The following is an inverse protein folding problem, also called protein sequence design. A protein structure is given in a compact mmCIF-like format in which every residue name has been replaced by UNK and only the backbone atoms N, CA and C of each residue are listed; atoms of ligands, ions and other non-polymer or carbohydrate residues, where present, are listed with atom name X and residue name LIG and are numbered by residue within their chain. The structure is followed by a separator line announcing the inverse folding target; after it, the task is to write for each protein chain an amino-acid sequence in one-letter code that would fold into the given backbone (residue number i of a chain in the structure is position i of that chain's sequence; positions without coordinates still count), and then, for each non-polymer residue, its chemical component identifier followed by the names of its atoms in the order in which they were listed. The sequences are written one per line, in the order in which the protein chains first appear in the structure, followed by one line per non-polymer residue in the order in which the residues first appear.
data_IF_532059170001
#
_entry.id   IF_532059170001
#
_cell.length_a   1.000
_cell.length_b   1.000
_cell.length_c   1.000
_cell.angle_alpha   90.00
_cell.angle_beta   90.00
_cell.angle_gamma   90.00
#
_symmetry.space_group_name_H-M   'P 1'
#
loop_
_entity.id
_entity.type
_entity.pdbx_description
1 polymer ?
#
# COMPACT_ATOMS: atom_id res chain seq x y z
N UNK A 1 16.61 20.25 2.91
CA UNK A 1 14.81 19.56 2.18
C UNK A 1 14.04 18.62 2.79
N UNK A 2 12.96 19.11 3.29
CA UNK A 2 11.97 17.89 3.93
C UNK A 2 11.53 16.89 2.66
N UNK A 3 11.48 15.22 3.12
CA UNK A 3 10.78 14.11 2.26
C UNK A 3 9.63 14.01 2.88
N UNK A 4 8.83 14.00 2.10
CA UNK A 4 6.99 14.24 2.37
C UNK A 4 7.68 12.18 2.77
N UNK A 5 6.86 12.00 4.15
CA UNK A 5 5.75 10.77 4.51
C UNK A 5 4.89 10.18 3.25
N UNK A 6 5.02 9.17 3.15
CA UNK A 6 4.07 8.22 1.79
C UNK A 6 3.63 7.47 3.17
N UNK A 7 2.37 7.32 2.32
CA UNK A 7 1.07 5.73 2.43
C UNK A 7 1.10 4.54 1.98
N UNK A 8 1.24 3.10 2.28
CA UNK A 8 1.36 2.29 1.51
C UNK A 8 -0.35 1.51 1.92
N UNK A 9 -0.98 1.36 0.66
CA UNK A 9 -2.57 1.01 0.60
C UNK A 9 -1.96 -0.58 0.13
N UNK A 10 -2.39 -1.89 1.03
CA UNK A 10 -1.98 -2.94 0.56
C UNK A 10 -2.84 -3.70 0.27
N UNK A 11 -3.35 -4.45 -0.78
CA UNK A 11 -4.64 -4.98 -1.00
C UNK A 11 -5.46 -4.41 -1.42
N UNK A 12 -4.85 -3.26 -2.74
CA UNK A 12 -5.90 -2.94 -3.50
C UNK A 12 -6.40 -3.38 -4.87
N UNK A 13 -7.66 -3.10 -5.13
CA UNK A 13 -8.56 -3.47 -6.09
C UNK A 13 -9.70 -2.46 -6.51
N UNK A 14 -10.74 -3.30 -6.56
CA UNK A 14 -11.75 -2.49 -6.96
C UNK A 14 -12.52 -1.85 -5.90
N UNK A 15 -13.21 -0.72 -5.43
CA UNK A 15 -13.85 -0.88 -4.38
C UNK A 15 -12.92 -0.23 -2.88
N UNK A 16 -13.55 -0.79 -1.69
CA UNK A 16 -12.62 -0.02 -1.01
C UNK A 16 -11.13 0.55 -1.01
N UNK A 17 -10.38 -0.59 -1.61
CA UNK A 17 -8.97 -0.02 -1.82
C UNK A 17 -8.14 0.90 -2.62
N UNK A 18 -9.68 0.71 -3.92
CA UNK A 18 -8.89 2.44 -4.78
C UNK A 18 -9.09 3.51 -4.01
N UNK A 19 -10.91 3.78 -3.26
CA UNK A 19 -11.39 4.45 -2.77
C UNK A 19 -10.26 5.19 -1.51
N UNK A 20 -9.44 4.10 -0.93
CA UNK A 20 -8.66 4.54 0.52
C UNK A 20 -7.11 5.11 -0.81
N UNK A 21 -6.93 4.47 -1.61
CA UNK A 21 -5.98 4.97 -2.24
C UNK A 21 -5.98 6.78 -2.50
N UNK A 22 -7.38 6.56 -3.64
CA UNK A 22 -7.48 8.02 -3.93
C UNK A 22 -7.70 9.37 -2.39
N UNK A 23 -8.08 8.74 -1.59
CA UNK A 23 -8.32 9.39 -0.15
C UNK A 23 -7.09 9.98 0.23
N UNK A 24 -6.10 9.05 0.35
CA UNK A 24 -4.73 9.40 0.93
C UNK A 24 -3.46 9.55 -0.34
N UNK A 25 -4.18 9.52 -1.28
CA UNK A 25 -3.22 10.50 -2.47
C UNK A 25 -3.55 11.76 -2.31
N UNK A 26 -4.46 12.76 -1.52
CA UNK A 26 -4.55 13.80 -1.50
C UNK A 26 -3.67 14.38 -0.42
N UNK A 27 -3.19 13.78 0.63
CA UNK A 27 -2.39 14.16 1.31
C UNK A 27 -0.78 13.83 1.47
N UNK A 28 -0.20 12.27 0.56
CA UNK A 28 0.51 11.95 0.60
C UNK A 28 0.79 11.23 -0.81
N UNK A 29 2.35 11.19 -1.14
CA UNK A 29 2.39 10.11 -2.58
C UNK A 29 2.04 8.37 -1.52
N UNK A 30 1.41 7.77 -2.43
CA UNK A 30 1.25 6.67 -2.16
C UNK A 30 1.75 5.38 -2.63
N UNK A 31 1.32 4.29 -2.17
CA UNK A 31 2.41 2.68 -3.12
C UNK A 31 0.72 2.03 -2.71
N UNK A 32 0.63 1.53 -3.61
CA UNK A 32 -0.48 0.95 -3.88
C UNK A 32 0.09 -0.87 -3.92
N UNK A 33 -0.28 -1.81 -3.64
CA UNK A 33 0.27 -3.21 -3.41
C UNK A 33 -0.57 -4.04 -3.53
N UNK A 34 -0.32 -5.13 -4.77
CA UNK A 34 -1.59 -6.10 -5.26
C UNK A 34 -0.40 -7.11 -5.82
N UNK A 35 -1.37 -8.42 -5.77
CA UNK A 35 -0.77 -9.47 -6.38
C UNK A 35 -0.32 -9.05 -8.20
N UNK A 36 -1.47 -8.76 -8.30
CA UNK A 36 -1.99 -8.43 -9.68
C UNK A 36 -1.59 -6.77 -10.74
N UNK A 37 -0.56 -6.40 -11.36
CA UNK A 37 -0.56 -4.92 -11.76
C UNK A 37 -2.16 -4.49 -12.19
N UNK A 38 -2.63 -5.18 -12.77
CA UNK A 38 -4.16 -5.18 -13.45
C UNK A 38 -4.66 -4.60 -12.20
N UNK A 39 -4.47 -4.97 -11.03
CA UNK A 39 -5.39 -4.52 -9.40
C UNK A 39 -4.58 -2.59 -9.38
N UNK A 40 -3.72 -2.38 -10.01
CA UNK A 40 -3.10 -1.05 -9.57
C UNK A 40 -2.88 -0.06 -10.53
N UNK A 41 -3.14 -0.42 -11.67
CA UNK A 41 -2.28 -0.07 -12.84
C UNK A 41 -3.15 2.06 -13.21
N UNK A 42 -4.33 1.63 -13.70
CA UNK A 42 -5.35 1.93 -14.42
C UNK A 42 -5.53 3.44 -12.82
N UNK A 43 -5.74 2.79 -11.62
CA UNK A 43 -5.37 3.61 -10.39
C UNK A 43 -4.17 4.51 -10.22
N UNK A 44 -2.81 3.97 -10.35
CA UNK A 44 -1.87 4.28 -10.38
C UNK A 44 -1.71 5.75 -11.31
N UNK A 45 -2.23 5.55 -12.81
CA UNK A 45 -2.08 6.39 -14.03
C UNK A 45 -3.23 7.94 -13.52
N UNK A 46 -4.27 7.36 -13.06
CA UNK A 46 -5.25 8.08 -12.67
C UNK A 46 -5.27 9.29 -11.37
N UNK A 47 -4.08 8.75 -10.41
CA UNK A 47 -3.76 9.90 -8.88
C UNK A 47 -2.68 10.26 -9.98
N UNK A 48 -1.64 9.65 -10.68
CA UNK A 48 -0.63 10.45 -10.88
C UNK A 48 -1.18 11.75 -12.40
N UNK A 49 -2.53 11.37 -12.98
CA UNK A 49 -3.06 12.24 -14.05
C UNK A 49 -3.59 13.29 -12.84
N UNK A 50 -3.88 13.30 -11.87
CA UNK A 50 -5.04 14.02 -11.20
C UNK A 50 -3.53 15.15 -10.51
N UNK A 51 -2.61 15.17 -10.70
CA UNK A 51 -1.34 15.71 -9.71
C UNK A 51 -1.21 15.06 -8.62
N UNK A 52 -1.19 14.08 -7.92
CA UNK A 52 -0.82 13.01 -6.80
C UNK A 52 0.30 12.25 -6.89
N UNK A 53 0.64 11.22 -6.38
CA UNK A 53 1.88 10.81 -6.86
C UNK A 53 1.68 9.31 -5.95
N UNK A 54 1.94 8.56 -7.35
CA UNK A 54 1.43 6.94 -6.96
C UNK A 54 2.48 6.19 -7.49
N UNK A 55 2.65 5.07 -7.08
CA UNK A 55 3.84 3.62 -7.78
C UNK A 55 2.71 2.68 -7.18
N UNK A 56 2.84 2.17 -8.13
CA UNK A 56 2.22 0.51 -7.97
C UNK A 56 3.19 -0.51 -7.97
N UNK A 57 3.32 -1.22 -6.94
CA UNK A 57 4.35 -2.27 -6.86
C UNK A 57 3.45 -3.66 -6.60
N UNK A 58 3.92 -5.06 -7.57
CA UNK A 58 3.24 -6.16 -7.41
C UNK A 58 3.94 -6.97 -6.57
N UNK A 59 3.58 -6.63 -5.68
CA UNK A 59 3.55 -7.67 -4.27
C UNK A 59 2.70 -8.95 -3.85
N UNK A 60 3.01 -10.47 -3.40
CA UNK A 60 2.29 -11.31 -2.62
C UNK A 60 2.13 -11.18 -1.08
N UNK A 61 1.05 -10.54 -0.53
CA UNK A 61 1.38 -9.51 0.28
C UNK A 61 1.20 -11.10 1.62
N UNK A 62 1.56 -12.27 1.45
CA UNK A 62 1.17 -13.45 1.96
C UNK A 62 2.84 -14.09 2.27
N UNK A 63 3.47 -13.85 1.26
CA UNK A 63 5.18 -14.09 1.72
C UNK A 63 6.15 -12.85 1.90
N UNK A 64 6.90 -13.04 3.25
CA UNK A 64 7.20 -11.92 3.87
C UNK A 64 8.44 -11.62 2.87
N UNK A 65 9.16 -12.24 1.80
CA UNK A 65 10.18 -11.78 1.18
C UNK A 65 9.81 -10.90 0.06
N UNK A 66 8.87 -11.37 -0.51
CA UNK A 66 7.66 -10.38 -1.24
C UNK A 66 7.10 -8.91 -1.07
N UNK A 67 7.12 -9.16 0.68
CA UNK A 67 6.67 -7.93 1.39
C UNK A 67 7.52 -6.99 1.59
N UNK A 68 8.81 -7.74 1.70
CA UNK A 68 9.95 -7.05 2.48
C UNK A 68 10.85 -6.08 1.21
N UNK A 69 10.90 -7.04 0.03
CA UNK A 69 11.41 -6.53 -1.36
C UNK A 69 10.73 -5.32 -1.78
N UNK A 70 8.96 -5.33 -1.82
CA UNK A 70 8.20 -4.33 -2.15
C UNK A 70 8.79 -2.94 -1.43
N UNK A 71 8.35 -3.15 -0.04
CA UNK A 71 9.12 -1.76 1.05
C UNK A 71 10.76 -1.50 0.11
N UNK A 72 11.40 -2.08 0.42
CA UNK A 72 12.63 -1.92 -0.49
C UNK A 72 12.31 -0.60 -1.35
N UNK A 73 11.39 -1.44 -2.65
CA UNK A 73 11.50 -0.57 -3.59
C UNK A 73 10.71 0.33 -3.44
N UNK A 74 9.71 0.79 -2.18
CA UNK A 74 9.00 1.91 -2.30
C UNK A 74 10.29 3.03 -1.57
N UNK A 75 11.02 2.35 -0.72
CA UNK A 75 11.78 3.75 -0.32
C UNK A 75 12.61 4.13 -1.08
N UNK A 76 13.49 3.49 -2.14
CA UNK A 76 13.95 3.95 -3.58
C UNK A 76 12.47 4.71 -3.75
N UNK A 77 11.89 4.58 -4.29
CA UNK A 77 10.81 5.65 -5.14
C UNK A 77 10.32 6.82 -4.21
N UNK A 78 10.43 6.49 -3.12
CA UNK A 78 10.51 7.89 -2.13
C UNK A 78 11.65 7.97 -1.58
N UNK A 79 12.79 8.28 -1.93
CA UNK A 79 13.90 8.81 -1.08
C UNK A 79 14.21 8.51 -0.21
N UNK A 80 13.42 7.17 0.64
CA UNK A 80 13.74 6.68 2.28
C UNK A 80 13.12 7.80 2.98
N UNK A 81 12.18 8.59 2.23
CA UNK A 81 11.12 9.10 3.44
C UNK A 81 10.30 7.85 4.53
N UNK A 82 9.63 8.71 5.44
CA UNK A 82 9.60 8.18 6.48
C UNK A 82 7.91 7.51 6.25
N UNK A 83 7.30 6.22 6.68
CA UNK A 83 6.21 5.88 6.21
C UNK A 83 4.84 6.50 7.42
N UNK A 84 4.24 7.33 6.70
CA UNK A 84 2.50 7.64 7.50
C UNK A 84 2.24 7.21 8.21
N UNK A 85 1.61 5.57 7.08
CA UNK A 85 0.78 4.66 7.46
C UNK A 85 0.45 3.82 6.74
N UNK A 86 -0.10 2.30 7.01
CA UNK A 86 0.27 1.21 6.16
C UNK A 86 -1.59 0.89 6.36
N UNK A 87 -2.25 0.81 5.04
CA UNK A 87 -3.35 0.26 5.46
C UNK A 87 -3.45 -1.05 4.88
N UNK A 88 -3.70 -1.85 5.44
CA UNK A 88 -3.83 -3.33 5.39
C UNK A 88 -5.71 -4.12 4.52
N UNK A 89 -5.38 -3.88 3.36
CA UNK A 89 -6.72 -4.42 2.84
C UNK A 89 -7.23 -5.04 2.18
N UNK A 90 -6.35 -6.38 2.25
CA UNK A 90 -6.47 -7.60 1.46
C UNK A 90 -7.07 -8.54 1.87
N UNK A 91 -8.16 -9.70 1.07
CA UNK A 91 -9.03 -10.44 1.82
C UNK A 91 -8.15 -11.67 2.17
N UNK A 92 -8.80 -12.21 3.32
CA UNK A 92 -8.44 -13.36 4.05
C UNK A 92 -8.86 -14.10 5.60
N UNK A 93 -8.14 -13.27 6.16
CA UNK A 93 -9.09 -13.07 7.18
C UNK A 93 -9.08 -11.73 7.74
N UNK A 94 -10.16 -11.75 8.61
CA UNK A 94 -10.69 -10.48 9.07
C UNK A 94 -10.29 -10.07 10.47
N UNK A 95 -9.11 -9.11 10.98
CA UNK A 95 -8.94 -8.70 12.45
C UNK A 95 -9.06 -7.23 12.57
N UNK A 96 -10.18 -6.99 13.24
CA UNK A 96 -10.87 -5.70 13.66
C UNK A 96 -9.70 -5.54 14.94
N UNK A 97 -8.49 -4.62 14.84
CA UNK A 97 -7.59 -3.95 15.63
C UNK A 97 -7.02 -2.67 15.49
N UNK A 98 -7.20 -1.88 16.18
CA UNK A 98 -5.94 -0.62 16.03
C UNK A 98 -4.91 -1.20 15.30
N UNK A 99 -4.05 -0.74 14.49
CA UNK A 99 -2.70 -1.12 13.75
C UNK A 99 -1.71 -1.54 14.93
N UNK A 100 -1.28 -0.41 16.05
CA UNK A 100 -0.89 -0.63 16.81
C UNK A 100 -0.87 -1.73 17.59
N UNK A 101 -2.13 -2.58 17.85
CA UNK A 101 -2.51 -3.91 18.63
C UNK A 101 -2.14 -4.37 17.90
N UNK A 102 -2.01 -4.49 16.27
CA UNK A 102 -1.80 -5.84 15.31
C UNK A 102 -0.53 -6.71 15.30
N UNK A 103 -0.53 -7.92 15.50
CA UNK A 103 0.13 -8.67 15.59
C UNK A 103 1.00 -8.99 14.42
N UNK A 104 1.64 -9.53 13.94
CA UNK A 104 2.62 -9.90 13.01
C UNK A 104 1.79 -11.12 12.38
N UNK A 105 1.10 -12.11 13.56
CA UNK A 105 0.75 -13.61 13.36
C UNK A 105 -0.87 -13.33 12.61
N UNK A 106 -1.29 -11.82 12.96
CA UNK A 106 -2.83 -11.64 12.73
C UNK A 106 -2.96 -11.24 10.91
N UNK A 107 -1.44 -10.17 10.71
CA UNK A 107 -1.67 -10.20 9.48
C UNK A 107 -1.19 -11.02 8.81
N UNK A 108 -0.42 -12.39 9.26
CA UNK A 108 -0.13 -13.43 8.41
C UNK A 108 -1.37 -14.15 7.84
N UNK A 109 -1.96 -13.92 8.76
CA UNK A 109 -3.43 -15.14 9.06
C UNK A 109 -4.31 -14.49 8.07
N UNK A 110 -4.71 -12.85 8.12
CA UNK A 110 -5.08 -12.39 7.37
C UNK A 110 -5.04 -12.11 5.56
N UNK A 111 -3.84 -12.38 5.51
CA UNK A 111 -3.19 -12.81 4.03
C UNK A 111 -3.12 -13.80 3.74
N UNK A 112 -3.26 -15.22 4.04
CA UNK A 112 -3.80 -16.49 3.89
C UNK A 112 -5.36 -16.37 2.74
#
# INVERSE_FOLDING_TARGET
MSVRPFAVIAGVGSGTGAWLARRFARAYPVALLARNPGSYDSLVKEINDNGGRAVGISADVSNEESVKSAFETIAQAYDHAPCAAVIYNASGGFVRRPFLDTRLEDLEKGLD
#
